data_IF_644377705310
#
_entry.id   IF_644377705310
#
_cell.length_a   1.000
_cell.length_b   1.000
_cell.length_c   1.000
_cell.angle_alpha   90.00
_cell.angle_beta   90.00
_cell.angle_gamma   90.00
#
_symmetry.space_group_name_H-M   'P 1'
#
loop_
_entity.id
_entity.type
_entity.pdbx_description
1 polymer ?
#
# COMPACT_ATOMS: atom_id res chain seq x y z
N UNK A 1 21.21 7.51 -3.15
CA UNK A 1 22.65 7.62 -2.75
C UNK A 1 22.75 7.36 -1.37
N UNK A 2 23.11 6.29 -1.12
CA UNK A 2 23.98 5.85 0.36
C UNK A 2 24.81 5.19 0.61
N UNK A 3 26.44 5.68 0.06
CA UNK A 3 27.48 5.36 -0.70
C UNK A 3 28.31 6.49 0.87
N UNK A 4 28.76 5.25 1.96
CA UNK A 4 29.32 6.13 2.97
C UNK A 4 29.23 5.60 4.49
N UNK A 5 29.16 4.29 4.73
CA UNK A 5 29.34 3.45 6.12
C UNK A 5 30.10 2.38 6.12
N UNK A 6 30.44 1.90 5.18
CA UNK A 6 31.70 0.89 5.36
C UNK A 6 32.99 1.18 6.24
N UNK A 7 33.56 2.37 5.58
CA UNK A 7 34.49 3.13 6.25
C UNK A 7 34.60 3.33 7.79
N UNK A 8 33.67 4.07 7.73
CA UNK A 8 32.69 4.62 8.88
C UNK A 8 32.63 3.70 10.16
N UNK A 9 31.45 2.53 9.57
CA UNK A 9 31.73 1.43 10.75
C UNK A 9 33.57 0.39 11.28
N UNK A 10 33.65 0.06 9.83
CA UNK A 10 34.88 -0.33 10.60
C UNK A 10 35.58 0.30 11.54
N UNK A 11 36.06 1.31 11.17
CA UNK A 11 36.72 2.71 11.92
C UNK A 11 36.09 2.54 13.19
N UNK A 12 34.66 2.77 13.99
CA UNK A 12 33.97 2.67 14.92
C UNK A 12 34.14 1.35 15.52
N UNK A 13 34.40 0.22 14.94
CA UNK A 13 34.88 -1.41 15.39
C UNK A 13 36.23 -1.31 15.82
N UNK A 14 37.14 -0.60 14.82
CA UNK A 14 38.01 -0.49 15.69
C UNK A 14 38.70 -0.29 16.38
N UNK A 15 37.98 1.32 16.67
CA UNK A 15 37.75 1.86 18.28
C UNK A 15 37.26 1.14 19.57
N UNK A 16 36.37 0.60 19.37
CA UNK A 16 35.79 -0.46 20.11
C UNK A 16 36.90 -1.93 20.69
N UNK A 17 36.97 -2.20 19.65
CA UNK A 17 38.39 -3.07 19.58
C UNK A 17 39.99 -2.76 20.51
N UNK A 18 40.09 -1.36 20.21
CA UNK A 18 41.27 -0.80 21.08
C UNK A 18 40.56 -0.77 22.56
N UNK A 19 39.74 0.29 22.57
CA UNK A 19 38.93 0.28 23.86
C UNK A 19 39.20 -1.24 24.93
N UNK A 20 38.41 -2.47 23.88
CA UNK A 20 38.52 -3.36 24.61
C UNK A 20 40.25 -4.13 25.33
N UNK A 21 40.69 -3.74 24.46
CA UNK A 21 42.38 -4.15 24.60
C UNK A 21 43.34 -3.10 25.91
N UNK A 22 43.02 -2.57 25.63
CA UNK A 22 43.53 -1.21 26.74
C UNK A 22 42.80 -2.01 27.82
N UNK A 23 41.29 -1.77 28.11
CA UNK A 23 41.26 -2.03 29.14
C UNK A 23 41.64 -3.57 29.77
N UNK A 24 41.71 -4.66 29.10
CA UNK A 24 42.21 -5.74 29.13
C UNK A 24 43.33 -5.85 29.53
N UNK A 25 44.58 -5.01 28.78
CA UNK A 25 45.81 -4.78 28.81
C UNK A 25 45.63 -4.36 30.57
N UNK A 26 45.31 -3.19 31.03
CA UNK A 26 44.82 -2.32 32.47
C UNK A 26 44.67 -3.25 33.56
N UNK A 27 43.73 -4.39 33.23
CA UNK A 27 43.07 -5.85 33.72
C UNK A 27 44.85 -6.40 34.22
N UNK A 28 45.28 -6.68 33.15
CA UNK A 28 46.58 -7.40 33.13
C UNK A 28 47.53 -6.96 33.95
N UNK A 29 47.99 -5.89 33.79
CA UNK A 29 49.02 -5.17 34.41
C UNK A 29 48.85 -4.40 35.90
N UNK A 30 47.76 -5.29 36.58
CA UNK A 30 47.85 -5.03 37.98
C UNK A 30 47.62 -3.58 38.40
N UNK A 31 47.33 -2.67 37.97
CA UNK A 31 46.70 -1.24 38.33
C UNK A 31 45.54 -0.72 38.54
N UNK A 32 44.84 -1.95 39.04
CA UNK A 32 43.65 -1.43 39.38
C UNK A 32 43.57 -1.61 41.11
N UNK A 33 43.19 -0.09 41.55
CA UNK A 33 42.97 0.78 42.73
C UNK A 33 42.60 -0.69 43.80
N UNK A 34 43.40 -0.98 44.77
CA UNK A 34 43.04 -1.67 45.63
C UNK A 34 41.50 -1.71 46.57
N UNK A 35 41.09 -3.13 46.42
CA UNK A 35 39.65 -2.85 47.47
C UNK A 35 39.73 -4.98 47.65
N UNK A 36 39.47 -4.69 48.84
CA UNK A 36 39.45 -6.26 49.33
C UNK A 36 38.28 -6.97 48.48
N UNK A 37 38.65 -8.26 47.73
CA UNK A 37 37.50 -8.82 47.24
C UNK A 37 36.51 -9.67 48.00
N UNK A 38 36.03 -9.17 49.08
CA UNK A 38 34.99 -9.47 49.79
C UNK A 38 33.61 -10.03 49.04
N UNK A 39 33.85 -11.29 48.72
CA UNK A 39 32.50 -11.80 48.07
C UNK A 39 31.26 -11.32 48.40
N UNK A 40 30.94 -9.97 48.54
CA UNK A 40 29.76 -9.94 48.61
C UNK A 40 28.83 -10.72 48.00
N UNK A 41 27.99 -11.99 48.82
CA UNK A 41 27.18 -12.89 47.94
C UNK A 41 26.05 -12.25 47.40
N UNK A 42 26.40 -11.84 46.26
CA UNK A 42 24.79 -11.19 45.32
C UNK A 42 23.86 -12.15 45.82
N UNK A 43 23.02 -11.90 46.44
CA UNK A 43 21.38 -12.52 46.80
C UNK A 43 21.02 -12.94 45.48
N UNK A 44 20.88 -13.56 44.71
CA UNK A 44 19.98 -14.22 43.46
C UNK A 44 18.73 -13.38 43.13
N UNK A 45 17.86 -13.96 44.36
CA UNK A 45 16.29 -14.39 44.36
C UNK A 45 15.82 -13.50 46.00
N UNK A 46 16.61 -12.59 46.79
CA UNK A 46 16.19 -12.18 47.93
C UNK A 46 16.58 -10.46 47.99
N UNK A 47 15.51 -9.96 48.49
CA UNK A 47 16.21 -8.55 48.63
C UNK A 47 16.24 -8.10 49.66
N UNK A 48 17.29 -7.61 50.00
CA UNK A 48 17.90 -7.23 51.46
C UNK A 48 16.70 -5.91 52.00
N UNK A 49 16.38 -5.40 51.32
CA UNK A 49 15.13 -4.12 51.91
C UNK A 49 13.52 -4.27 52.51
N UNK A 50 13.03 -5.16 51.59
CA UNK A 50 11.97 -6.01 51.91
C UNK A 50 11.63 -7.49 52.43
N UNK A 51 13.23 -8.05 52.79
CA UNK A 51 13.25 -9.33 53.02
C UNK A 51 12.52 -10.67 52.64
N UNK A 52 11.67 -10.38 51.28
CA UNK A 52 11.08 -11.20 50.46
C UNK A 52 11.93 -11.77 49.16
N UNK A 53 11.17 -12.39 48.89
CA UNK A 53 11.73 -13.32 47.53
C UNK A 53 11.37 -12.00 46.24
N UNK A 54 12.51 -11.92 45.47
CA UNK A 54 12.79 -10.94 44.39
C UNK A 54 12.09 -11.36 43.48
N UNK A 55 10.66 -10.47 43.32
CA UNK A 55 9.45 -10.86 42.28
C UNK A 55 10.19 -10.34 41.04
N UNK A 56 10.70 -10.85 40.38
CA UNK A 56 10.79 -10.89 39.14
C UNK A 56 9.74 -9.86 38.10
N UNK A 57 9.54 -8.68 38.72
CA UNK A 57 8.57 -7.50 37.41
C UNK A 57 8.53 -8.14 35.85
N UNK A 58 7.70 -9.00 35.84
CA UNK A 58 7.69 -9.40 34.09
C UNK A 58 7.35 -8.35 33.85
N UNK A 59 8.28 -7.08 33.30
CA UNK A 59 7.87 -5.73 32.32
C UNK A 59 6.90 -6.01 31.74
N UNK A 60 5.79 -5.24 32.47
CA UNK A 60 4.35 -4.96 31.99
C UNK A 60 3.90 -5.43 30.77
N UNK A 61 3.93 -6.87 30.87
CA UNK A 61 3.83 -7.63 29.60
C UNK A 61 2.42 -8.28 29.45
N UNK A 62 1.61 -7.02 29.28
CA UNK A 62 -0.22 -7.57 29.56
C UNK A 62 -1.02 -6.64 28.29
N UNK A 63 0.10 -6.11 27.26
CA UNK A 63 -0.30 -4.90 26.86
C UNK A 63 -0.44 -5.46 25.40
N UNK A 64 -0.11 -6.21 24.91
CA UNK A 64 0.17 -6.99 23.52
C UNK A 64 -0.56 -8.89 23.43
N UNK A 65 -2.36 -8.46 23.67
CA UNK A 65 -2.86 -9.43 23.42
C UNK A 65 -3.50 -9.42 22.75
N UNK A 66 -4.38 -10.57 21.67
CA UNK A 66 -5.23 -10.30 20.82
C UNK A 66 -6.43 -10.33 21.01
N UNK A 67 -6.54 -10.06 22.23
CA UNK A 67 -8.01 -9.89 23.25
C UNK A 67 -8.12 -8.33 23.23
N UNK A 68 -7.14 -7.80 23.73
CA UNK A 68 -7.26 -6.63 24.08
C UNK A 68 -6.83 -5.63 22.54
N UNK A 69 -6.33 -6.50 21.56
CA UNK A 69 -6.35 -5.79 20.32
C UNK A 69 -7.51 -5.71 19.15
N UNK A 70 -8.58 -6.86 19.74
CA UNK A 70 -9.88 -6.97 19.43
C UNK A 70 -11.26 -5.99 19.98
N UNK A 71 -11.22 -6.60 21.45
CA UNK A 71 -11.88 -5.49 22.74
C UNK A 71 -12.11 -3.96 21.34
N UNK A 72 -13.71 -3.79 21.89
CA UNK A 72 -13.95 -2.59 20.89
C UNK A 72 -14.63 -2.90 20.12
N UNK A 73 -13.94 -3.60 18.50
CA UNK A 73 -14.32 -3.69 17.01
C UNK A 73 -15.44 -3.95 17.10
N UNK A 74 -16.00 -5.02 17.79
CA UNK A 74 -17.68 -5.43 17.88
C UNK A 74 -18.84 -4.14 17.86
N UNK A 75 -17.81 -3.50 18.64
CA UNK A 75 -18.75 -2.35 19.16
C UNK A 75 -18.55 -1.05 18.28
N UNK A 76 -17.77 -1.28 17.51
CA UNK A 76 -17.04 -0.47 16.10
C UNK A 76 -18.09 -0.55 14.65
N UNK A 77 -18.29 -2.00 14.88
CA UNK A 77 -18.83 -2.01 13.86
C UNK A 77 -20.46 -2.33 13.73
N UNK A 78 -20.56 -2.63 14.76
CA UNK A 78 -22.14 -2.37 15.64
C UNK A 78 -22.60 -0.63 15.05
N UNK A 79 -21.74 -0.02 15.36
CA UNK A 79 -21.81 1.96 15.22
C UNK A 79 -22.29 2.22 13.75
N UNK A 80 -20.98 1.61 13.27
CA UNK A 80 -21.23 1.99 11.74
C UNK A 80 -21.97 1.31 11.18
N UNK A 81 -22.43 -0.31 11.63
CA UNK A 81 -23.96 -0.76 10.99
C UNK A 81 -25.12 0.26 10.82
N UNK A 82 -25.52 0.57 11.98
CA UNK A 82 -26.19 1.64 13.01
C UNK A 82 -26.08 3.11 11.51
N UNK A 83 -24.86 3.37 11.86
CA UNK A 83 -24.94 4.82 10.87
C UNK A 83 -25.39 4.89 10.09
N UNK A 84 -24.53 3.74 8.86
CA UNK A 84 -25.41 3.01 7.92
C UNK A 84 -26.76 2.75 8.15
N UNK A 85 -27.34 2.30 8.55
CA UNK A 85 -29.11 2.44 8.91
C UNK A 85 -29.68 3.80 8.82
N UNK A 86 -28.93 4.58 9.70
CA UNK A 86 -29.49 6.09 9.69
C UNK A 86 -28.96 7.20 9.04
N UNK A 87 -28.32 6.66 8.14
CA UNK A 87 -28.09 7.20 6.67
C UNK A 87 -29.07 6.86 5.91
N UNK A 88 -30.03 8.75 5.01
CA UNK A 88 -31.45 8.29 4.57
C UNK A 88 -31.39 7.63 3.71
N UNK A 89 -32.35 6.53 3.33
CA UNK A 89 -32.28 5.92 2.71
C UNK A 89 -32.46 5.85 1.31
N UNK A 90 -31.54 5.88 0.53
CA UNK A 90 -31.40 6.60 -0.69
C UNK A 90 -32.27 5.79 -1.85
N UNK A 91 -33.81 6.65 -1.86
CA UNK A 91 -35.02 6.42 -2.99
C UNK A 91 -34.74 6.12 -4.24
N UNK A 92 -33.80 6.29 -4.73
CA UNK A 92 -33.07 6.41 -6.04
C UNK A 92 -32.69 5.36 -6.63
N UNK A 93 -31.87 4.26 -5.61
CA UNK A 93 -31.64 2.91 -5.53
C UNK A 93 -32.79 1.36 -5.36
N UNK A 94 -33.79 2.20 -4.83
CA UNK A 94 -34.73 1.41 -4.39
C UNK A 94 -35.97 1.59 -5.27
N UNK A 95 -36.38 2.84 -6.21
CA UNK A 95 -37.36 3.22 -7.30
C UNK A 95 -37.31 1.67 -7.89
N UNK A 96 -38.36 1.09 -8.25
CA UNK A 96 -38.45 0.55 -9.11
C UNK A 96 -37.90 0.39 -10.65
N UNK A 97 -37.06 -0.41 -10.79
CA UNK A 97 -35.94 -0.76 -12.41
C UNK A 97 -37.11 -0.95 -13.71
N UNK A 98 -36.44 -0.13 -14.63
CA UNK A 98 -37.15 -0.31 -16.35
C UNK A 98 -37.38 -2.22 -15.86
N UNK A 99 -38.24 -2.55 -16.56
CA UNK A 99 -38.79 -3.85 -17.09
C UNK A 99 -37.37 -4.20 -17.85
N UNK A 100 -36.25 -3.63 -18.86
CA UNK A 100 -35.48 -4.54 -19.20
C UNK A 100 -34.16 -4.35 -19.14
N UNK A 101 -33.70 -3.32 -17.82
CA UNK A 101 -33.12 -3.54 -16.87
C UNK A 101 -32.02 -4.72 -16.67
N UNK A 102 -32.56 -5.39 -16.25
CA UNK A 102 -31.83 -7.28 -16.10
C UNK A 102 -31.17 -7.37 -17.52
N UNK A 103 -32.36 -7.56 -18.66
CA UNK A 103 -31.51 -8.11 -19.14
C UNK A 103 -30.62 -6.91 -19.96
N UNK A 104 -30.72 -5.53 -20.04
CA UNK A 104 -28.90 -4.64 -20.34
C UNK A 104 -28.26 -4.62 -19.52
N UNK A 105 -28.35 -5.27 -18.10
CA UNK A 105 -27.16 -5.83 -17.14
C UNK A 105 -26.65 -6.80 -17.52
N UNK A 106 -27.45 -8.02 -18.25
CA UNK A 106 -26.62 -9.48 -18.17
C UNK A 106 -25.85 -9.12 -19.57
N UNK A 107 -26.65 -8.25 -20.56
CA UNK A 107 -26.07 -8.15 -21.87
C UNK A 107 -25.00 -7.61 -21.67
N UNK A 108 -24.31 -6.55 -20.83
CA UNK A 108 -23.68 -5.82 -21.02
C UNK A 108 -22.28 -6.47 -20.04
N UNK A 109 -22.73 -7.20 -19.27
CA UNK A 109 -21.72 -8.34 -18.60
C UNK A 109 -20.70 -9.57 -19.43
N UNK A 110 -22.36 -9.94 -20.60
CA UNK A 110 -21.72 -11.07 -21.57
C UNK A 110 -20.58 -10.13 -23.02
N UNK A 111 -20.83 -8.48 -23.46
CA UNK A 111 -20.41 -7.57 -24.27
C UNK A 111 -18.75 -7.44 -23.92
N UNK A 112 -19.13 -7.03 -22.35
CA UNK A 112 -17.72 -6.44 -21.88
C UNK A 112 -16.83 -7.27 -21.80
N UNK A 113 -16.56 -8.54 -22.06
CA UNK A 113 -15.84 -9.97 -22.36
C UNK A 113 -15.16 -9.51 -23.97
N UNK A 114 -16.31 -9.48 -24.79
CA UNK A 114 -15.60 -9.13 -26.43
C UNK A 114 -15.74 -7.87 -27.03
N UNK A 115 -16.19 -7.27 -26.04
CA UNK A 115 -15.94 -5.49 -26.53
C UNK A 115 -14.37 -5.40 -26.39
N UNK A 116 -13.33 -5.82 -24.69
CA UNK A 116 -12.44 -5.87 -24.86
C UNK A 116 -11.35 -6.47 -26.31
N UNK A 117 -12.11 -7.88 -26.73
CA UNK A 117 -11.13 -8.65 -27.52
C UNK A 117 -11.61 -7.67 -29.02
N UNK A 118 -12.63 -7.27 -29.04
CA UNK A 118 -12.73 -6.54 -30.39
C UNK A 118 -11.74 -5.37 -30.42
N UNK A 119 -11.73 -4.16 -29.15
CA UNK A 119 -10.92 -3.28 -29.58
C UNK A 119 -9.93 -3.57 -29.20
N UNK A 120 -8.71 -5.04 -29.50
CA UNK A 120 -8.06 -5.69 -29.01
C UNK A 120 -7.54 -5.69 -30.93
N UNK A 121 -8.51 -6.23 -31.74
CA UNK A 121 -8.47 -6.88 -32.71
C UNK A 121 -8.58 -5.27 -33.66
N UNK A 122 -9.76 -4.05 -33.25
CA UNK A 122 -9.37 -2.72 -34.24
C UNK A 122 -7.98 -2.60 -33.70
N UNK A 123 -7.15 -2.01 -32.39
CA UNK A 123 -5.81 -1.86 -32.67
C UNK A 123 -5.17 -2.35 -33.33
N UNK A 124 -5.26 -3.90 -33.75
CA UNK A 124 -4.21 -4.74 -34.44
C UNK A 124 -4.59 -4.66 -35.80
N UNK A 125 -6.18 -4.13 -36.44
CA UNK A 125 -6.12 -3.58 -37.80
C UNK A 125 -5.43 -2.36 -37.99
N UNK A 126 -5.98 -1.58 -37.22
CA UNK A 126 -5.01 -0.49 -37.37
C UNK A 126 -3.64 0.25 -37.29
N UNK A 127 -3.39 -0.77 -36.51
CA UNK A 127 -1.45 -0.94 -36.80
C UNK A 127 -1.16 -1.96 -38.10
N UNK A 128 -2.03 -2.94 -38.56
CA UNK A 128 -1.91 -3.20 -40.05
C UNK A 128 -1.85 -2.58 -40.96
N UNK A 129 -2.63 -1.72 -40.99
CA UNK A 129 -3.61 -0.35 -41.71
C UNK A 129 -2.69 0.50 -42.03
N UNK A 130 -1.87 1.38 -40.88
CA UNK A 130 -0.69 2.20 -40.46
C UNK A 130 0.66 1.52 -41.19
N UNK A 131 0.66 -0.14 -41.09
CA UNK A 131 2.40 -0.08 -41.97
C UNK A 131 1.79 -0.52 -43.09
N UNK A 132 1.03 -0.78 -43.77
CA UNK A 132 0.59 -0.70 -45.08
C UNK A 132 0.72 0.09 -45.65
N UNK A 133 0.28 1.78 -45.25
CA UNK A 133 -0.38 2.93 -45.97
C UNK A 133 1.79 3.16 -45.88
N UNK A 134 2.59 3.07 -44.74
CA UNK A 134 3.71 3.46 -44.73
C UNK A 134 4.28 2.63 -45.45
N UNK A 135 4.35 1.24 -46.01
CA UNK A 135 5.27 0.60 -46.79
C UNK A 135 4.47 1.16 -48.50
N UNK A 136 3.49 1.54 -48.41
CA UNK A 136 2.81 1.73 -50.04
C UNK A 136 3.29 2.72 -50.92
N UNK A 137 3.36 3.94 -49.92
CA UNK A 137 3.54 5.33 -50.47
C UNK A 137 4.46 6.55 -50.12
N UNK A 138 5.47 6.89 -50.54
CA UNK A 138 5.75 8.08 -50.79
C UNK A 138 5.52 9.36 -49.47
N UNK A 139 6.86 10.51 -49.42
CA UNK A 139 6.94 11.10 -48.26
C UNK A 139 5.80 11.98 -48.41
N UNK A 140 4.57 12.29 -49.30
CA UNK A 140 3.86 13.75 -49.19
C UNK A 140 2.71 13.20 -48.57
N UNK A 141 2.10 11.68 -48.58
CA UNK A 141 1.25 11.45 -48.59
C UNK A 141 0.89 10.77 -46.34
N UNK A 142 1.85 11.88 -45.61
CA UNK A 142 0.84 11.56 -43.86
C UNK A 142 -0.01 12.32 -43.62
N UNK A 143 -1.23 11.49 -43.75
CA UNK A 143 -2.55 11.81 -43.76
C UNK A 143 -2.31 11.86 -41.88
N UNK A 144 -2.60 13.35 -41.28
CA UNK A 144 -3.11 13.47 -40.10
C UNK A 144 -4.06 13.10 -39.38
N UNK A 145 -4.00 11.64 -39.01
CA UNK A 145 -4.64 11.19 -38.80
C UNK A 145 -5.99 11.49 -37.44
N UNK A 146 -4.74 12.27 -36.56
CA UNK A 146 -4.97 12.52 -35.32
C UNK A 146 -5.80 14.16 -35.17
N UNK A 147 -5.62 14.48 -36.21
CA UNK A 147 -5.82 16.04 -36.94
C UNK A 147 -7.57 15.31 -37.31
N UNK A 148 -7.59 14.41 -37.99
CA UNK A 148 -9.21 13.77 -38.70
C UNK A 148 -9.89 13.23 -37.35
N UNK A 149 -9.18 12.44 -36.52
CA UNK A 149 -10.25 11.94 -35.80
C UNK A 149 -10.75 13.14 -34.55
N UNK A 150 -10.06 14.03 -34.42
CA UNK A 150 -10.39 15.41 -33.72
C UNK A 150 -11.52 15.99 -34.04
N UNK A 151 -11.43 15.98 -35.68
CA UNK A 151 -12.31 16.72 -36.31
C UNK A 151 -13.76 16.41 -36.60
N UNK A 152 -13.66 14.51 -36.11
CA UNK A 152 -14.92 13.54 -36.27
C UNK A 152 -15.43 13.70 -35.12
N UNK A 153 -14.83 13.92 -34.13
CA UNK A 153 -15.12 14.14 -32.38
C UNK A 153 -15.57 15.18 -32.36
N UNK A 154 -15.38 16.57 -33.13
CA UNK A 154 -16.35 18.01 -33.12
C UNK A 154 -17.27 17.60 -33.61
N UNK A 155 -17.51 16.99 -34.60
CA UNK A 155 -18.45 16.99 -35.22
C UNK A 155 -19.77 16.04 -34.77
N UNK A 156 -19.37 15.22 -34.08
CA UNK A 156 -20.07 14.01 -33.00
C UNK A 156 -21.03 15.22 -31.93
N UNK A 157 -19.94 15.77 -31.12
CA UNK A 157 -20.80 16.41 -30.18
C UNK A 157 -20.91 18.13 -29.98
N UNK A 158 -21.23 17.75 -31.92
CA UNK A 158 -22.23 19.34 -31.97
C UNK A 158 -23.57 19.37 -31.52
N UNK A 159 -24.17 20.09 -30.60
CA UNK A 159 -25.32 20.06 -30.05
C UNK A 159 -26.39 20.37 -30.95
N UNK A 160 -26.20 20.30 -32.04
CA UNK A 160 -27.42 20.89 -33.36
C UNK A 160 -27.88 19.34 -33.75
N UNK A 161 -27.29 17.89 -34.04
CA UNK A 161 -28.15 16.95 -34.02
C UNK A 161 -28.56 16.55 -32.96
N UNK A 162 -28.26 16.69 -31.79
CA UNK A 162 -29.12 15.70 -30.71
C UNK A 162 -30.72 16.58 -30.63
N UNK A 163 -30.57 17.22 -31.03
CA UNK A 163 -32.16 18.13 -31.16
C UNK A 163 -33.35 17.48 -32.11
N UNK A 164 -32.74 16.82 -32.79
CA UNK A 164 -33.58 15.86 -34.08
C UNK A 164 -34.21 14.53 -33.70
N UNK A 165 -33.98 14.02 -32.17
CA UNK A 165 -34.34 12.51 -32.13
C UNK A 165 -35.24 12.68 -31.05
N UNK A 166 -35.90 13.53 -30.89
CA UNK A 166 -36.70 13.28 -29.26
C UNK A 166 -38.05 13.63 -30.10
N UNK A 167 -38.01 14.06 -31.56
CA UNK A 167 -39.70 13.86 -32.39
C UNK A 167 -39.66 12.99 -33.15
N UNK A 168 -40.44 11.50 -32.40
CA UNK A 168 -41.05 10.66 -32.86
C UNK A 168 -41.42 9.39 -32.30
#
# INVERSE_FOLDING_TARGET
MVETNLAATTAARKERLIALRKRKQAAEQGNGVDGPSHFAFKQRNFDPETRQLRNRERGEGGEDTVEAAVEGLAESILKEDEEKRKEELDLFNIQPKRANWDLKRDMTNRMAKLDRKTNEAIATIFRQRLQSMKKGKDPAGEVDLIAGIHAAEQERDDPRDAQSSDEE
#
